data_IF_918535155942
#
_entry.id   IF_918535155942
#
_cell.length_a   1.000
_cell.length_b   1.000
_cell.length_c   1.000
_cell.angle_alpha   90.00
_cell.angle_beta   90.00
_cell.angle_gamma   90.00
#
_symmetry.space_group_name_H-M   'P 1'
#
loop_
_entity.id
_entity.type
_entity.pdbx_description
1 polymer ?
#
# COMPACT_ATOMS: atom_id res chain seq x y z
N UNK A 1 -41.41 10.28 1.83
CA UNK A 1 -40.69 9.01 1.39
C UNK A 1 -40.61 9.56 -0.26
N UNK A 2 -41.07 9.27 -1.24
CA UNK A 2 -41.00 9.86 -2.65
C UNK A 2 -39.87 11.04 -3.03
N UNK A 3 -40.24 12.07 -2.06
CA UNK A 3 -38.92 13.69 -1.75
C UNK A 3 -37.58 13.12 -1.58
N UNK A 4 -37.60 12.23 -0.96
CA UNK A 4 -36.31 12.08 0.32
C UNK A 4 -35.78 10.84 -0.34
N UNK A 5 -35.77 10.01 -1.30
CA UNK A 5 -35.11 9.06 -2.29
C UNK A 5 -34.54 9.91 -3.54
N UNK A 6 -35.16 11.10 -3.86
CA UNK A 6 -34.54 11.89 -5.01
C UNK A 6 -33.75 12.57 -4.13
N UNK A 7 -33.28 13.18 -3.16
CA UNK A 7 -32.27 13.95 -2.65
C UNK A 7 -31.19 13.12 -2.40
N UNK A 8 -31.38 11.51 -2.36
CA UNK A 8 -30.36 10.80 -2.22
C UNK A 8 -29.16 10.71 -3.53
N UNK A 9 -30.06 10.42 -4.46
CA UNK A 9 -29.77 10.36 -5.67
C UNK A 9 -29.00 11.40 -6.47
N UNK A 10 -29.01 12.41 -6.46
CA UNK A 10 -28.80 13.61 -6.65
C UNK A 10 -27.47 14.24 -5.56
N UNK A 11 -27.37 13.58 -4.58
CA UNK A 11 -26.47 13.75 -3.89
C UNK A 11 -25.11 12.91 -4.04
N UNK A 12 -25.29 11.62 -4.28
CA UNK A 12 -24.47 10.58 -5.15
C UNK A 12 -24.10 11.02 -6.58
N UNK A 13 -24.75 11.54 -7.35
CA UNK A 13 -24.48 12.65 -8.39
C UNK A 13 -23.64 13.35 -8.60
N UNK A 14 -23.78 14.49 -7.22
CA UNK A 14 -22.25 15.24 -6.83
C UNK A 14 -21.15 15.00 -6.40
N UNK A 15 -21.30 13.37 -5.89
CA UNK A 15 -20.13 13.48 -5.25
C UNK A 15 -19.21 12.82 -6.43
N UNK A 16 -19.72 11.91 -7.35
CA UNK A 16 -18.97 11.69 -8.75
C UNK A 16 -18.67 12.52 -9.25
N UNK A 17 -19.17 14.07 -9.24
CA UNK A 17 -19.11 14.98 -10.10
C UNK A 17 -18.12 15.88 -9.72
N UNK A 18 -18.23 15.68 -8.33
CA UNK A 18 -16.78 16.54 -7.18
C UNK A 18 -15.64 15.36 -7.74
N UNK A 19 -15.79 14.46 -7.91
CA UNK A 19 -14.48 13.42 -8.31
C UNK A 19 -14.01 13.12 -9.55
N UNK A 20 -14.48 14.06 -10.31
CA UNK A 20 -14.06 14.52 -12.01
C UNK A 20 -13.07 15.41 -12.17
N UNK A 21 -12.05 14.57 -12.48
CA UNK A 21 -10.74 15.01 -12.75
C UNK A 21 -10.98 15.72 -14.60
N UNK A 22 -10.73 17.11 -14.80
CA UNK A 22 -10.66 17.61 -16.01
C UNK A 22 -9.16 17.69 -16.28
N UNK A 23 -9.19 16.82 -17.77
CA UNK A 23 -7.81 17.06 -17.99
C UNK A 23 -7.37 17.96 -19.24
N UNK A 24 -6.63 19.15 -19.40
CA UNK A 24 -6.72 20.28 -20.09
C UNK A 24 -5.86 19.29 -21.08
N UNK A 25 -5.86 19.09 -22.59
CA UNK A 25 -5.03 18.56 -23.55
C UNK A 25 -4.10 19.62 -24.44
N UNK A 26 -4.58 20.76 -23.90
CA UNK A 26 -3.45 22.06 -24.39
C UNK A 26 -1.68 21.64 -24.40
N UNK A 27 -1.86 20.68 -23.55
CA UNK A 27 -0.80 20.80 -23.05
C UNK A 27 0.05 19.40 -23.78
N UNK A 28 -0.62 18.56 -24.15
CA UNK A 28 0.02 17.20 -24.79
C UNK A 28 1.16 17.59 -26.24
N UNK A 29 0.90 18.38 -27.18
CA UNK A 29 2.16 18.47 -27.85
C UNK A 29 3.15 19.27 -27.28
N UNK A 30 3.41 19.64 -26.16
CA UNK A 30 4.22 20.16 -25.58
C UNK A 30 4.98 19.41 -24.64
N UNK A 31 4.19 18.08 -24.00
CA UNK A 31 4.63 16.80 -23.82
C UNK A 31 5.14 16.01 -25.02
N UNK A 32 4.70 15.63 -25.92
CA UNK A 32 4.97 14.87 -26.79
C UNK A 32 6.32 15.56 -27.63
N UNK A 33 6.66 16.59 -27.71
CA UNK A 33 7.60 17.26 -28.18
C UNK A 33 8.89 17.46 -27.10
N UNK A 34 8.88 17.79 -25.92
CA UNK A 34 9.78 17.62 -25.03
C UNK A 34 10.09 15.61 -24.53
N UNK A 35 9.20 14.55 -25.16
CA UNK A 35 9.38 13.28 -24.59
C UNK A 35 10.47 13.17 -25.61
N UNK A 36 10.12 13.45 -27.44
CA UNK A 36 10.88 13.16 -28.42
C UNK A 36 12.71 13.49 -28.25
N UNK A 37 12.87 14.97 -27.51
CA UNK A 37 13.83 15.38 -27.33
C UNK A 37 14.81 14.33 -26.34
N UNK A 38 14.12 13.92 -25.16
CA UNK A 38 14.69 12.63 -24.08
C UNK A 38 14.82 11.55 -24.65
N UNK A 39 13.96 10.88 -25.68
CA UNK A 39 14.31 10.05 -26.68
C UNK A 39 15.60 10.01 -27.11
N UNK A 40 15.85 11.16 -28.32
CA UNK A 40 17.07 11.80 -28.85
C UNK A 40 18.37 11.59 -27.84
N UNK A 41 17.83 11.83 -27.12
CA UNK A 41 19.25 11.94 -25.78
C UNK A 41 19.61 10.66 -25.31
N UNK A 42 18.53 9.77 -25.21
CA UNK A 42 18.33 8.76 -24.00
C UNK A 42 19.43 7.20 -25.38
N UNK A 43 19.06 7.54 -26.51
CA UNK A 43 19.77 6.60 -27.69
C UNK A 43 21.17 6.65 -27.39
N UNK A 44 21.97 5.76 -27.08
CA UNK A 44 23.16 5.59 -27.75
C UNK A 44 23.88 5.16 -28.80
N UNK A 45 24.38 5.52 -29.53
CA UNK A 45 25.34 5.19 -30.61
C UNK A 45 25.93 4.01 -30.74
N UNK A 46 25.38 3.18 -31.50
CA UNK A 46 25.60 1.66 -31.45
C UNK A 46 27.06 1.48 -31.91
N UNK A 47 27.76 2.17 -32.41
CA UNK A 47 28.81 2.85 -32.82
C UNK A 47 30.14 2.83 -32.05
N UNK A 48 29.33 3.19 -30.47
CA UNK A 48 30.37 3.35 -29.57
C UNK A 48 30.34 2.20 -28.75
N UNK A 49 29.93 0.98 -28.91
CA UNK A 49 29.66 0.14 -28.13
C UNK A 49 30.73 -0.71 -28.71
N UNK A 50 32.10 -0.44 -29.68
CA UNK A 50 32.96 -1.71 -29.97
C UNK A 50 34.61 -1.26 -29.44
N UNK A 51 34.59 -1.54 -27.60
CA UNK A 51 35.12 -2.32 -27.01
C UNK A 51 34.58 -3.49 -26.15
N UNK A 52 34.75 -4.73 -26.04
CA UNK A 52 34.58 -5.34 -25.42
C UNK A 52 35.13 -4.96 -23.67
N UNK A 53 34.51 -4.16 -23.18
CA UNK A 53 35.05 -3.90 -21.64
C UNK A 53 35.18 -5.76 -21.13
N UNK A 54 36.40 -6.12 -21.46
CA UNK A 54 36.52 -7.30 -20.83
C UNK A 54 36.78 -7.63 -19.04
N UNK A 55 35.46 -7.59 -18.32
CA UNK A 55 35.28 -8.16 -17.09
C UNK A 55 36.27 -7.14 -16.01
N UNK A 56 35.34 -5.82 -16.27
CA UNK A 56 36.05 -5.06 -15.03
C UNK A 56 34.59 -4.78 -14.07
N UNK A 57 34.87 -5.80 -12.76
CA UNK A 57 34.15 -5.74 -11.73
C UNK A 57 33.39 -3.96 -11.68
N UNK A 58 32.03 -3.82 -11.40
CA UNK A 58 31.42 -2.48 -10.97
C UNK A 58 30.70 -3.01 -9.97
N UNK A 59 31.21 -3.45 -8.90
CA UNK A 59 31.13 -3.68 -7.60
C UNK A 59 31.20 -2.06 -6.82
N UNK A 60 30.47 -1.01 -6.24
CA UNK A 60 31.44 -0.34 -5.92
C UNK A 60 31.61 -0.52 -4.81
N UNK A 61 33.39 0.18 -4.60
CA UNK A 61 34.19 -0.21 -3.25
C UNK A 61 33.35 0.12 -1.94
N UNK A 62 32.04 -0.74 -1.28
CA UNK A 62 32.01 -0.86 0.14
C UNK A 62 33.69 -0.77 0.96
N UNK A 63 34.14 0.47 1.30
CA UNK A 63 34.81 -0.07 2.11
C UNK A 63 35.08 -0.90 3.57
N UNK A 64 35.20 -2.14 3.29
CA UNK A 64 35.46 -3.22 4.30
C UNK A 64 35.70 -2.35 5.22
N UNK A 65 35.34 -1.69 6.23
CA UNK A 65 35.50 -1.40 7.84
C UNK A 65 35.23 -2.89 8.23
N UNK A 66 36.29 -3.42 8.76
CA UNK A 66 36.09 -4.74 9.54
C UNK A 66 35.88 -4.29 10.79
N UNK A 67 34.99 -4.28 11.84
CA UNK A 67 35.03 -4.05 13.21
C UNK A 67 36.16 -4.85 14.21
N UNK A 68 37.62 -3.71 15.02
CA UNK A 68 37.79 -4.52 15.95
C UNK A 68 36.75 -4.50 17.29
N UNK A 69 37.12 -5.76 17.83
CA UNK A 69 36.64 -5.83 19.36
C UNK A 69 36.77 -4.76 20.13
N UNK A 70 36.20 -5.06 21.03
CA UNK A 70 35.75 -3.72 22.17
C UNK A 70 36.39 -3.62 23.29
N UNK A 71 36.64 -1.91 23.95
CA UNK A 71 36.44 -1.51 25.28
C UNK A 71 37.34 -0.25 25.60
N UNK A 72 36.86 0.44 26.69
CA UNK A 72 36.21 0.81 27.17
C UNK A 72 35.42 2.36 27.01
N UNK A 73 34.47 2.85 27.18
CA UNK A 73 34.05 4.01 28.18
C UNK A 73 33.84 5.52 27.55
N UNK A 74 32.69 5.84 27.63
CA UNK A 74 31.76 7.46 28.08
C UNK A 74 31.49 8.31 27.10
N UNK A 75 30.68 8.44 27.63
CA UNK A 75 30.17 10.04 27.22
C UNK A 75 28.90 10.32 25.68
N UNK A 76 27.74 9.70 26.35
CA UNK A 76 26.96 11.08 25.41
C UNK A 76 26.15 10.69 23.94
N UNK A 77 25.89 9.17 23.92
CA UNK A 77 24.50 9.03 22.71
C UNK A 77 23.61 9.77 23.14
N UNK A 78 23.16 11.21 23.00
CA UNK A 78 21.62 11.21 22.43
C UNK A 78 20.99 9.95 22.17
N UNK A 79 19.56 9.81 23.07
CA UNK A 79 18.59 8.93 22.46
C UNK A 79 18.16 9.61 20.96
N UNK A 80 18.34 8.54 19.82
CA UNK A 80 17.54 8.63 18.96
C UNK A 80 16.32 7.83 19.67
N UNK A 81 15.50 8.12 19.91
CA UNK A 81 14.32 7.96 20.37
C UNK A 81 13.89 7.13 18.89
N UNK A 82 13.90 6.29 18.71
CA UNK A 82 12.79 5.41 17.62
C UNK A 82 11.92 4.76 18.43
N UNK A 83 10.97 5.67 18.75
CA UNK A 83 9.39 4.84 19.53
C UNK A 83 9.48 3.92 18.67
N UNK A 84 9.89 2.46 19.55
CA UNK A 84 9.04 1.14 19.51
C UNK A 84 8.23 0.63 18.83
N UNK A 85 9.09 0.43 17.97
CA UNK A 85 8.66 -1.31 17.36
C UNK A 85 7.67 -1.95 18.60
N UNK A 86 6.59 -1.91 19.34
CA UNK A 86 5.47 -2.17 20.13
C UNK A 86 5.71 -3.93 19.72
N UNK A 87 6.51 -4.51 19.84
CA UNK A 87 6.37 -5.99 19.74
C UNK A 87 5.62 -6.27 21.24
N UNK A 88 4.07 -5.88 21.17
CA UNK A 88 3.29 -6.44 21.95
C UNK A 88 2.97 -7.80 21.17
N UNK A 89 2.43 -9.38 21.59
CA UNK A 89 2.38 -10.26 21.12
C UNK A 89 0.66 -10.02 20.89
N UNK A 90 0.06 -9.03 20.12
CA UNK A 90 -1.11 -9.03 19.75
C UNK A 90 -1.75 -9.73 18.54
N UNK A 91 -2.48 -10.69 18.95
CA UNK A 91 -2.77 -11.46 18.11
C UNK A 91 -3.69 -10.78 17.22
N UNK A 92 -3.71 -9.28 17.36
CA UNK A 92 -4.03 -8.34 15.91
C UNK A 92 -2.42 -8.24 14.73
N UNK A 93 -2.39 -9.32 13.97
CA UNK A 93 -1.38 -9.02 12.85
C UNK A 93 -0.94 -7.62 12.19
N UNK A 94 -0.77 -6.51 13.18
CA UNK A 94 -0.79 -5.36 13.28
C UNK A 94 -1.18 -4.72 12.12
N UNK A 95 -2.80 -5.26 12.08
CA UNK A 95 -4.05 -4.93 10.99
C UNK A 95 -4.53 -3.46 11.56
N UNK A 96 -4.43 -2.47 10.85
CA UNK A 96 -4.70 -0.96 10.88
C UNK A 96 -5.97 -0.79 11.23
N UNK A 97 -6.44 0.21 11.65
CA UNK A 97 -7.81 0.30 12.25
C UNK A 97 -8.44 0.19 10.82
N UNK A 98 -8.51 0.62 10.05
CA UNK A 98 -9.39 0.67 8.60
C UNK A 98 -9.69 -0.57 8.24
N UNK A 99 -8.48 -1.45 8.22
CA UNK A 99 -8.24 -2.88 7.78
C UNK A 99 -9.41 -3.73 8.82
N UNK A 100 -9.02 -3.61 10.33
CA UNK A 100 -10.09 -4.30 11.48
C UNK A 100 -11.51 -3.69 10.89
N UNK A 101 -11.94 -2.65 10.57
CA UNK A 101 -13.43 -2.28 10.27
C UNK A 101 -13.58 -2.81 9.23
N UNK A 102 -12.86 -3.34 8.17
CA UNK A 102 -13.17 -3.64 7.10
C UNK A 102 -13.39 -5.35 6.67
N UNK A 103 -12.74 -5.62 7.61
CA UNK A 103 -12.44 -7.13 8.00
C UNK A 103 -13.70 -7.85 8.68
N UNK A 104 -13.85 -6.92 9.73
CA UNK A 104 -15.28 -6.89 10.29
C UNK A 104 -16.77 -6.69 10.16
N UNK A 105 -16.28 -5.87 8.69
CA UNK A 105 -17.67 -5.41 7.80
C UNK A 105 -17.89 -6.48 7.16
N UNK A 106 -16.79 -7.08 7.01
CA UNK A 106 -16.80 -8.23 5.35
C UNK A 106 -17.85 -9.46 6.29
N UNK A 107 -17.08 -9.73 7.52
CA UNK A 107 -17.38 -10.46 8.40
C UNK A 107 -19.20 -10.83 9.19
N UNK A 108 -19.59 -9.08 8.92
CA UNK A 108 -21.16 -8.76 9.92
C UNK A 108 -21.89 -8.92 8.43
N UNK A 109 -21.36 -8.77 7.18
CA UNK A 109 -22.22 -8.33 6.10
C UNK A 109 -22.72 -7.12 5.82
N UNK A 110 -21.54 -6.05 6.59
CA UNK A 110 -22.08 -4.60 6.57
C UNK A 110 -21.86 -3.95 5.85
N UNK A 111 -21.99 -2.09 5.20
CA UNK A 111 -22.17 -1.69 4.19
C UNK A 111 -20.36 -1.15 4.49
N UNK A 112 -19.85 -1.39 3.12
CA UNK A 112 -18.42 -0.77 2.47
C UNK A 112 -18.11 0.52 2.14
N UNK A 113 -19.25 1.10 1.86
CA UNK A 113 -19.60 2.59 1.64
C UNK A 113 -18.40 3.84 2.47
N UNK A 114 -18.34 3.52 3.83
CA UNK A 114 -17.29 3.89 4.64
C UNK A 114 -15.84 4.46 3.88
N UNK A 115 -15.58 3.07 2.87
CA UNK A 115 -14.04 3.09 2.72
C UNK A 115 -14.20 4.25 1.85
N UNK A 116 -15.20 4.48 1.05
CA UNK A 116 -14.84 5.20 -0.61
C UNK A 116 -14.90 7.05 0.11
N UNK A 117 -15.92 6.74 1.67
CA UNK A 117 -15.91 8.09 2.03
C UNK A 117 -14.94 8.86 2.95
N UNK A 118 -14.08 7.73 3.07
CA UNK A 118 -12.68 8.08 3.96
C UNK A 118 -11.78 8.38 3.10
N UNK A 119 -11.91 8.20 1.32
CA UNK A 119 -10.87 8.04 0.47
C UNK A 119 -10.23 7.15 0.61
N UNK A 120 -10.14 5.70 1.11
CA UNK A 120 -9.23 4.56 0.88
C UNK A 120 -10.13 3.69 -0.33
N UNK A 121 -9.18 2.84 -1.16
CA UNK A 121 -9.11 2.12 -2.13
C UNK A 121 -9.29 0.57 -1.70
N UNK A 122 -10.49 0.03 -1.94
CA UNK A 122 -11.23 -1.05 -1.36
C UNK A 122 -10.03 -2.26 -1.50
N UNK A 123 -9.71 -2.50 -2.55
CA UNK A 123 -8.63 -3.91 -3.44
C UNK A 123 -7.48 -3.12 -2.31
N UNK A 124 -7.11 -2.36 -2.06
CA UNK A 124 -5.59 -1.47 -1.44
C UNK A 124 -5.71 -2.20 0.48
N UNK A 125 -7.06 -2.07 0.78
CA UNK A 125 -7.10 -2.84 2.11
C UNK A 125 -7.41 -3.92 2.00
N UNK A 126 -8.44 -4.53 0.91
CA UNK A 126 -8.17 -6.01 1.12
C UNK A 126 -6.86 -6.89 0.57
N UNK A 127 -6.13 -6.48 0.02
CA UNK A 127 -4.84 -7.05 -0.32
C UNK A 127 -3.75 -6.98 0.88
N UNK A 128 -3.50 -5.31 1.88
CA UNK A 128 -3.45 -5.30 2.92
C UNK A 128 -3.87 -6.22 3.77
N UNK A 129 -4.51 -6.50 4.03
CA UNK A 129 -5.48 -7.63 5.01
C UNK A 129 -5.16 -8.52 4.54
N UNK A 130 -4.93 -9.27 3.04
CA UNK A 130 -4.42 -10.63 2.78
C UNK A 130 -2.60 -10.82 3.08
N UNK A 131 -2.22 -10.21 2.39
CA UNK A 131 -0.47 -9.40 2.84
C UNK A 131 -0.47 -10.47 4.21
N UNK A 132 -1.22 -9.35 5.00
CA UNK A 132 -0.88 -9.44 6.68
C UNK A 132 -1.43 -10.91 7.69
N UNK A 133 -2.15 -11.29 6.76
CA UNK A 133 -3.10 -12.71 6.89
C UNK A 133 -2.19 -13.51 6.60
N UNK A 134 -1.26 -13.76 5.74
CA UNK A 134 -0.69 -14.39 4.58
C UNK A 134 0.41 -15.45 5.41
N UNK A 135 0.86 -14.89 6.81
CA UNK A 135 1.63 -16.08 7.86
C UNK A 135 1.46 -16.39 8.08
N UNK A 136 -0.27 -16.49 8.57
CA UNK A 136 -1.17 -17.03 9.63
C UNK A 136 -2.05 -18.76 8.31
N UNK A 137 -2.77 -17.72 7.83
CA UNK A 137 -3.28 -18.59 7.11
C UNK A 137 -2.64 -19.40 5.86
N UNK A 138 -1.41 -18.64 5.16
CA UNK A 138 -1.19 -19.55 4.10
C UNK A 138 -1.64 -19.65 2.93
N UNK A 139 -2.80 -18.51 2.92
CA UNK A 139 -3.82 -18.43 1.99
C UNK A 139 -4.35 -17.23 1.74
N UNK A 140 -5.28 -16.85 0.78
CA UNK A 140 -5.59 -15.58 0.54
C UNK A 140 -7.52 -15.85 1.34
N UNK A 141 -7.56 -14.83 2.26
CA UNK A 141 -8.64 -14.91 3.31
C UNK A 141 -9.56 -13.81 2.95
N UNK A 142 -9.42 -13.06 1.83
CA UNK A 142 -10.92 -12.36 1.07
C UNK A 142 -10.79 -12.73 -0.26
N UNK A 143 -11.14 -13.18 -1.10
CA UNK A 143 -11.22 -13.20 -2.57
C UNK A 143 -13.00 -12.71 -3.46
N UNK A 144 -12.71 -12.30 -4.64
CA UNK A 144 -14.23 -12.01 -5.23
C UNK A 144 -14.13 -10.83 -5.94
N UNK A 145 -15.36 -10.60 -6.39
CA UNK A 145 -15.27 -9.28 -6.86
C UNK A 145 -16.81 -9.02 -6.98
N UNK A 146 -17.92 -8.42 -5.54
CA UNK A 146 -17.34 -8.14 -4.59
C UNK A 146 -16.49 -8.85 -3.57
N UNK A 147 -15.82 -8.24 -2.59
CA UNK A 147 -14.58 -8.96 -1.79
C UNK A 147 -15.52 -9.77 -0.90
N UNK A 148 -15.59 -10.82 -0.46
CA UNK A 148 -15.84 -11.89 0.35
C UNK A 148 -14.86 -12.64 1.28
N UNK A 149 -15.43 -12.91 2.64
CA UNK A 149 -14.28 -13.57 3.05
C UNK A 149 -14.43 -15.30 3.14
N UNK A 150 -13.45 -16.10 2.90
CA UNK A 150 -13.62 -17.34 2.43
C UNK A 150 -14.32 -17.65 3.73
N UNK A 151 -15.22 -18.98 3.16
CA UNK A 151 -15.92 -19.31 4.36
C UNK A 151 -14.82 -20.49 4.88
N UNK A 152 -13.74 -21.05 4.89
CA UNK A 152 -13.46 -22.00 5.45
C UNK A 152 -12.47 -20.80 6.84
N UNK A 153 -12.34 -19.70 6.49
CA UNK A 153 -11.76 -18.86 7.70
C UNK A 153 -12.33 -17.81 8.23
N UNK A 154 -13.87 -17.82 7.71
CA UNK A 154 -14.70 -17.07 8.34
C UNK A 154 -15.33 -17.03 10.11
N UNK A 155 -15.13 -18.48 10.20
CA UNK A 155 -15.29 -19.01 11.31
C UNK A 155 -14.30 -18.24 12.49
N UNK A 156 -12.88 -18.46 12.14
CA UNK A 156 -11.75 -18.02 12.58
C UNK A 156 -11.64 -16.95 12.60
N UNK A 157 -11.52 -16.16 11.69
CA UNK A 157 -11.40 -14.75 12.01
C UNK A 157 -12.79 -14.09 12.47
N UNK A 158 -13.89 -14.12 12.89
CA UNK A 158 -14.86 -14.14 13.43
C UNK A 158 -14.15 -14.22 15.01
N UNK A 159 -13.97 -15.47 15.64
CA UNK A 159 -14.03 -15.74 16.51
C UNK A 159 -11.94 -14.57 17.08
N UNK A 160 -11.46 -14.16 16.23
CA UNK A 160 -10.30 -13.50 16.72
C UNK A 160 -10.48 -12.13 16.77
N UNK A 161 -11.43 -11.80 15.64
CA UNK A 161 -11.56 -9.90 15.80
C UNK A 161 -12.88 -9.44 15.98
N UNK A 162 -13.77 -10.68 16.06
CA UNK A 162 -15.15 -9.96 17.05
C UNK A 162 -15.02 -9.63 18.52
N UNK A 163 -14.29 -10.08 19.05
CA UNK A 163 -14.04 -9.59 20.38
C UNK A 163 -13.06 -8.68 20.83
N UNK A 164 -12.42 -7.51 19.85
CA UNK A 164 -11.87 -6.70 20.20
C UNK A 164 -12.65 -5.24 20.12
N UNK A 165 -14.19 -5.79 20.17
CA UNK A 165 -15.06 -4.42 20.53
C UNK A 165 -15.62 -4.72 22.43
N UNK A 166 -15.12 -4.53 23.40
CA UNK A 166 -15.47 -4.14 24.47
C UNK A 166 -14.72 -2.63 24.91
#
# INVERSE_FOLDING_TARGET
>A
IIREETAEFFAAQREIEARRVHLDFSQLDRIRADAAVTEERLIVDEDDELLPVAGEDISPPMPEQSPPPPAPQDAVAAPYTNPQQQDTPSTDHGLTQAEKRLLCALLTGGALDWVRAEGQILSVLVDGINEKLYEDFSDTVIEGEPPAVVEDYREELAGRYSHGIE
#
